data_IF_823342836012
#
_entry.id   IF_823342836012
#
_cell.length_a   1.000
_cell.length_b   1.000
_cell.length_c   1.000
_cell.angle_alpha   90.00
_cell.angle_beta   90.00
_cell.angle_gamma   90.00
#
_symmetry.space_group_name_H-M   'P 1'
#
loop_
_entity.id
_entity.type
_entity.pdbx_description
1 polymer ?
#
# COMPACT_ATOMS: atom_id res chain seq x y z
N UNK A 1 48.15 73.65 -50.43
CA UNK A 1 47.95 72.93 -51.67
C UNK A 1 48.94 71.17 -51.38
N UNK A 2 48.35 69.71 -51.74
CA UNK A 2 48.92 68.69 -51.06
C UNK A 2 50.02 68.63 -51.10
N UNK A 3 50.39 67.20 -50.02
CA UNK A 3 50.77 65.80 -50.01
C UNK A 3 51.62 65.94 -48.62
N UNK A 4 51.40 64.53 -48.30
CA UNK A 4 50.89 63.10 -48.96
C UNK A 4 51.06 62.27 -47.77
N UNK A 5 50.24 61.15 -46.98
CA UNK A 5 50.37 59.28 -46.61
C UNK A 5 51.78 59.43 -45.60
N UNK A 6 51.60 59.35 -44.95
CA UNK A 6 52.15 58.81 -43.89
C UNK A 6 50.93 57.11 -43.31
N UNK A 7 52.18 56.35 -44.59
CA UNK A 7 51.20 54.88 -43.92
C UNK A 7 52.02 54.63 -43.12
N UNK A 8 51.36 54.08 -41.71
CA UNK A 8 51.58 53.54 -41.10
C UNK A 8 51.15 51.91 -40.91
N UNK A 9 52.21 50.70 -41.54
CA UNK A 9 52.32 49.75 -41.51
C UNK A 9 52.37 48.80 -39.95
N UNK A 10 50.85 48.70 -39.78
CA UNK A 10 51.10 47.45 -39.16
C UNK A 10 51.03 45.99 -39.73
N UNK A 11 52.13 45.47 -39.53
CA UNK A 11 51.99 44.13 -39.58
C UNK A 11 50.99 43.11 -38.96
N UNK A 12 50.27 43.11 -39.41
CA UNK A 12 49.01 41.86 -38.45
C UNK A 12 49.30 40.60 -39.06
N UNK A 13 49.95 39.86 -38.26
CA UNK A 13 50.20 38.22 -38.76
C UNK A 13 48.06 37.87 -39.03
N UNK A 14 48.33 37.60 -40.25
CA UNK A 14 46.87 37.18 -40.88
C UNK A 14 46.33 35.45 -39.73
N UNK A 15 45.07 36.06 -38.95
CA UNK A 15 45.28 35.92 -38.16
C UNK A 15 43.39 35.00 -39.02
N UNK A 16 43.54 33.39 -39.44
CA UNK A 16 42.67 33.06 -40.27
C UNK A 16 41.63 33.30 -38.93
N UNK A 17 40.55 33.14 -39.29
CA UNK A 17 39.34 32.69 -38.50
C UNK A 17 38.82 31.68 -38.52
N UNK A 18 40.13 30.19 -37.66
CA UNK A 18 39.50 29.12 -37.40
C UNK A 18 37.94 29.23 -37.39
N UNK A 19 37.22 27.96 -38.36
CA UNK A 19 36.10 28.03 -37.80
C UNK A 19 35.63 26.92 -36.95
N UNK A 20 35.13 27.33 -35.69
CA UNK A 20 34.57 27.11 -35.01
C UNK A 20 33.44 26.15 -34.82
N UNK A 21 33.60 25.05 -35.62
CA UNK A 21 32.43 24.34 -36.16
C UNK A 21 32.68 23.17 -34.94
N UNK A 22 32.93 23.07 -33.85
CA UNK A 22 32.58 22.13 -32.89
C UNK A 22 31.62 22.46 -32.17
N UNK A 23 30.48 22.79 -32.47
CA UNK A 23 29.98 22.50 -31.21
C UNK A 23 29.52 20.82 -31.57
N UNK A 24 30.47 20.40 -30.51
CA UNK A 24 29.80 19.09 -29.86
C UNK A 24 28.53 18.87 -29.49
N UNK A 25 27.37 18.56 -29.80
CA UNK A 25 26.40 18.70 -29.30
C UNK A 25 26.91 17.22 -27.89
N UNK A 26 26.99 17.41 -26.76
CA UNK A 26 27.08 16.04 -25.95
C UNK A 26 25.83 15.88 -25.73
N UNK A 27 25.90 14.72 -26.96
CA UNK A 27 24.76 13.71 -26.53
C UNK A 27 25.47 13.20 -25.24
N UNK A 28 24.45 13.05 -24.26
CA UNK A 28 24.55 13.14 -22.68
C UNK A 28 23.41 11.37 -22.48
N UNK A 29 24.43 10.55 -22.83
CA UNK A 29 23.73 9.75 -23.33
C UNK A 29 24.91 8.70 -22.49
N UNK A 30 24.94 9.04 -21.08
CA UNK A 30 25.75 8.33 -20.20
C UNK A 30 24.32 7.27 -19.75
N UNK A 31 24.67 6.05 -18.93
CA UNK A 31 24.00 4.92 -18.85
C UNK A 31 23.17 5.66 -17.38
N UNK A 32 24.21 6.32 -16.64
CA UNK A 32 23.75 6.46 -15.17
C UNK A 32 22.21 7.99 -15.29
N UNK A 33 22.50 8.67 -16.92
CA UNK A 33 21.22 10.01 -16.75
C UNK A 33 19.80 8.78 -17.08
N UNK A 34 20.24 7.90 -18.17
CA UNK A 34 18.60 6.86 -18.33
C UNK A 34 18.37 6.58 -17.20
N UNK A 35 19.11 5.53 -16.00
CA UNK A 35 18.82 5.01 -15.00
C UNK A 35 18.12 6.11 -13.70
N UNK A 36 18.46 7.27 -13.90
CA UNK A 36 17.94 8.43 -12.79
C UNK A 36 16.57 8.92 -13.44
N UNK A 37 16.96 9.37 -15.04
CA UNK A 37 15.11 9.36 -15.37
C UNK A 37 14.12 8.00 -15.28
N UNK A 38 14.81 7.01 -15.33
CA UNK A 38 13.72 5.99 -15.24
C UNK A 38 13.69 5.79 -13.59
N UNK A 39 14.27 5.92 -12.85
CA UNK A 39 13.97 5.96 -11.17
C UNK A 39 12.84 7.05 -10.78
N UNK A 40 13.29 8.64 -11.95
CA UNK A 40 12.36 9.49 -11.66
C UNK A 40 10.83 9.32 -11.76
N UNK A 41 10.70 8.71 -13.03
CA UNK A 41 9.86 8.17 -13.69
C UNK A 41 8.85 7.56 -12.67
N UNK A 42 9.71 6.27 -12.18
CA UNK A 42 8.55 5.24 -10.96
C UNK A 42 8.46 6.13 -9.50
N UNK A 43 9.00 7.19 -9.18
CA UNK A 43 8.86 7.78 -8.18
C UNK A 43 7.26 8.93 -8.36
N UNK A 44 7.62 9.38 -9.59
CA UNK A 44 5.99 10.08 -10.30
C UNK A 44 5.19 9.38 -10.09
N UNK A 45 5.33 7.96 -10.91
CA UNK A 45 4.36 6.83 -10.86
C UNK A 45 3.32 6.40 -9.68
N UNK A 46 4.67 6.18 -8.64
CA UNK A 46 4.04 5.92 -6.83
C UNK A 46 2.95 7.22 -6.35
N UNK A 47 3.71 8.21 -6.55
CA UNK A 47 3.32 9.49 -6.05
C UNK A 47 1.68 9.81 -6.55
N UNK A 48 1.65 9.51 -8.06
CA UNK A 48 0.46 9.41 -8.89
C UNK A 48 -0.86 8.60 -8.16
N UNK A 49 -0.58 6.94 -7.65
CA UNK A 49 -1.14 6.20 -7.63
C UNK A 49 -1.55 5.58 -6.50
N UNK A 50 -0.65 6.57 -5.47
CA UNK A 50 -0.72 6.47 -3.57
C UNK A 50 -2.18 6.86 -3.59
N UNK A 51 -2.32 7.95 -3.94
CA UNK A 51 -3.85 8.71 -3.44
C UNK A 51 -4.95 7.51 -4.35
N UNK A 52 -4.70 6.74 -5.95
CA UNK A 52 -5.85 6.61 -6.04
C UNK A 52 -5.78 4.89 -5.21
N UNK A 53 -4.81 4.48 -4.94
CA UNK A 53 -4.70 3.17 -3.44
C UNK A 53 -5.71 3.40 -2.53
N UNK A 54 -5.26 4.60 -1.96
CA UNK A 54 -5.81 5.47 -0.73
C UNK A 54 -7.32 5.11 -1.50
N UNK A 55 -7.70 6.04 -2.34
CA UNK A 55 -9.32 5.70 -2.76
C UNK A 55 -10.08 4.35 -2.75
N UNK A 56 -9.29 3.76 -3.20
CA UNK A 56 -9.52 2.10 -3.38
C UNK A 56 -9.87 1.65 -2.15
N UNK A 57 -9.14 2.05 -1.00
CA UNK A 57 -8.84 1.56 0.42
C UNK A 57 -9.89 2.18 1.15
N UNK A 58 -10.48 3.76 0.64
CA UNK A 58 -11.74 3.79 1.14
C UNK A 58 -13.15 3.18 1.05
N UNK A 59 -13.54 2.12 -0.14
CA UNK A 59 -14.40 1.76 -0.37
C UNK A 59 -15.53 1.13 0.47
N UNK A 60 -16.30 1.38 0.66
CA UNK A 60 -17.37 1.40 2.01
C UNK A 60 -17.94 -0.36 1.91
N UNK A 61 -17.61 -0.89 1.14
CA UNK A 61 -18.21 -2.55 1.21
C UNK A 61 -19.01 -3.23 2.34
N UNK A 62 -18.78 -2.99 3.20
CA UNK A 62 -19.31 -3.30 4.49
C UNK A 62 -20.49 -2.18 4.81
N UNK A 63 -20.33 -0.98 4.44
CA UNK A 63 -21.79 -0.31 4.93
C UNK A 63 -21.95 -0.23 3.37
N UNK A 64 -22.23 -0.89 2.68
CA UNK A 64 -22.71 -0.79 1.25
C UNK A 64 -24.04 -1.92 1.52
N UNK A 65 -23.11 -3.32 1.76
CA UNK A 65 -23.92 -4.48 2.14
C UNK A 65 -24.54 -4.26 2.98
N UNK A 66 -24.47 -3.62 4.56
CA UNK A 66 -25.83 -3.37 5.70
C UNK A 66 -26.66 -2.41 5.54
N UNK A 67 -26.07 -1.16 4.70
CA UNK A 67 -27.30 -0.33 4.28
C UNK A 67 -28.31 -1.21 3.83
N UNK A 68 -28.15 -1.83 2.07
CA UNK A 68 -29.25 -2.76 1.88
C UNK A 68 -29.82 -3.52 1.67
N UNK A 69 -29.53 -4.15 3.67
CA UNK A 69 -30.48 -4.99 4.69
C UNK A 69 -30.74 -4.12 5.72
N UNK A 70 -31.18 -2.53 5.28
CA UNK A 70 -31.68 -2.13 6.49
C UNK A 70 -30.75 -1.28 7.82
N UNK A 71 -29.59 -1.91 7.42
CA UNK A 71 -28.92 -1.51 8.52
C UNK A 71 -27.73 -0.71 8.89
N UNK A 72 -27.62 0.08 9.88
CA UNK A 72 -26.26 1.04 9.87
C UNK A 72 -25.23 0.22 10.99
N UNK A 73 -24.39 -0.72 10.35
CA UNK A 73 -23.17 -1.71 10.83
C UNK A 73 -22.50 -0.63 12.07
N UNK A 74 -22.51 0.63 11.79
CA UNK A 74 -21.47 1.18 12.84
C UNK A 74 -21.79 1.57 13.76
N UNK A 75 -23.54 1.52 14.44
CA UNK A 75 -24.41 1.18 15.32
C UNK A 75 -24.60 -0.48 15.76
N UNK A 76 -24.24 -1.28 15.28
CA UNK A 76 -24.56 -2.83 15.35
C UNK A 76 -23.32 -3.57 15.68
N UNK A 77 -23.60 -4.28 16.49
CA UNK A 77 -22.61 -5.60 16.83
C UNK A 77 -21.53 -5.32 17.58
N UNK A 78 -20.08 -4.99 16.98
CA UNK A 78 -19.05 -4.34 17.42
C UNK A 78 -18.57 -3.18 17.01
N UNK A 79 -19.51 -2.54 16.38
CA UNK A 79 -19.68 -0.79 15.76
C UNK A 79 -18.28 -1.34 14.87
N UNK A 80 -17.68 -1.95 14.58
CA UNK A 80 -16.73 -1.61 13.41
C UNK A 80 -17.35 -2.21 12.31
N UNK A 81 -16.91 -1.38 11.06
CA UNK A 81 -17.40 -1.50 9.80
C UNK A 81 -16.92 -2.50 8.87
N UNK A 82 -16.19 -3.82 9.25
CA UNK A 82 -15.62 -5.22 8.66
C UNK A 82 -16.15 -6.31 8.53
N UNK A 83 -15.42 -7.09 7.75
CA UNK A 83 -16.42 -8.57 7.76
C UNK A 83 -17.01 -9.45 8.79
N UNK A 84 -15.50 -9.50 9.87
CA UNK A 84 -16.58 -9.71 11.26
C UNK A 84 -17.86 -9.28 11.55
N UNK A 85 -17.80 -7.77 12.02
CA UNK A 85 -18.92 -7.42 11.99
C UNK A 85 -20.22 -8.29 11.31
N UNK A 86 -19.89 -7.50 9.86
CA UNK A 86 -21.23 -8.14 9.02
C UNK A 86 -21.20 -9.65 9.18
N UNK A 87 -20.30 -10.71 9.65
CA UNK A 87 -20.73 -11.44 9.68
C UNK A 87 -21.33 -11.82 10.85
N UNK A 88 -21.24 -11.29 11.90
CA UNK A 88 -22.42 -11.29 13.40
C UNK A 88 -23.58 -10.96 13.16
N UNK A 89 -23.65 -9.39 12.20
CA UNK A 89 -24.98 -9.09 12.74
C UNK A 89 -26.13 -9.40 11.31
N UNK A 90 -25.69 -9.98 10.13
CA UNK A 90 -26.10 -10.02 8.64
C UNK A 90 -25.54 -11.57 8.24
N UNK A 91 -24.75 -12.08 8.70
CA UNK A 91 -24.62 -13.66 8.04
C UNK A 91 -23.29 -13.81 7.83
N UNK A 92 -22.94 -15.08 8.00
CA UNK A 92 -21.54 -15.59 8.17
C UNK A 92 -21.37 -15.33 6.22
N UNK A 93 -22.46 -15.75 5.53
CA UNK A 93 -22.26 -15.63 3.96
C UNK A 93 -21.76 -13.64 3.23
N UNK A 94 -22.63 -13.09 4.25
CA UNK A 94 -22.23 -11.51 4.27
C UNK A 94 -21.05 -11.24 4.42
N UNK A 95 -20.74 -11.56 5.59
CA UNK A 95 -19.10 -11.44 6.21
C UNK A 95 -18.09 -12.04 5.42
N UNK A 96 -18.40 -13.27 4.92
CA UNK A 96 -17.14 -13.40 3.68
C UNK A 96 -17.41 -12.95 2.37
N UNK A 97 -18.45 -11.85 2.16
CA UNK A 97 -18.47 -10.99 0.83
C UNK A 97 -17.63 -10.04 0.96
N UNK A 98 -17.83 -9.21 2.27
CA UNK A 98 -17.30 -8.29 2.49
C UNK A 98 -15.45 -8.28 2.98
N UNK A 99 -15.02 -9.90 3.21
CA UNK A 99 -13.92 -10.30 3.52
C UNK A 99 -13.65 -10.12 2.48
N UNK A 100 -13.43 -10.91 1.40
CA UNK A 100 -13.12 -11.01 -0.03
C UNK A 100 -13.16 -9.80 -0.84
N UNK A 101 -14.27 -9.08 -0.78
CA UNK A 101 -14.31 -7.52 -1.18
C UNK A 101 -13.02 -6.42 -0.70
N UNK A 102 -13.40 -6.61 1.07
CA UNK A 102 -11.58 -5.79 1.32
C UNK A 102 -10.39 -5.97 1.12
N UNK A 103 -10.43 -7.73 0.71
CA UNK A 103 -9.46 -8.34 0.29
C UNK A 103 -9.08 -7.99 -0.68
N UNK A 104 -10.07 -7.96 -1.89
CA UNK A 104 -9.73 -7.65 -3.32
C UNK A 104 -8.67 -6.16 -3.26
N UNK A 105 -9.68 -5.03 -2.78
CA UNK A 105 -8.66 -3.86 -2.96
C UNK A 105 -7.65 -3.76 -2.80
N UNK A 106 -6.97 -4.87 -1.27
CA UNK A 106 -5.94 -4.48 -0.89
C UNK A 106 -4.66 -5.39 -2.40
N UNK A 107 -5.18 -6.59 -3.04
CA UNK A 107 -4.84 -7.27 -3.77
C UNK A 107 -4.43 -6.96 -5.09
N UNK A 108 -5.93 -5.87 -5.50
CA UNK A 108 -5.33 -5.23 -6.88
C UNK A 108 -4.15 -3.65 -6.44
N UNK A 109 -4.54 -3.00 -5.18
CA UNK A 109 -3.44 -2.06 -5.18
C UNK A 109 -2.13 -2.87 -5.16
N UNK A 110 -2.05 -3.88 -4.76
CA UNK A 110 -1.06 -4.70 -4.95
C UNK A 110 -0.28 -4.75 -6.12
N UNK A 111 -0.84 -5.41 -6.97
CA UNK A 111 -0.95 -6.00 -8.49
C UNK A 111 -0.65 -4.71 -9.03
N UNK A 112 -1.43 -3.63 -9.25
CA UNK A 112 -0.76 -2.37 -9.21
C UNK A 112 0.61 -1.49 -9.19
N UNK A 113 0.89 -1.96 -8.10
CA UNK A 113 2.24 -1.45 -7.31
C UNK A 113 3.23 -2.08 -8.01
N UNK A 114 3.37 -3.52 -8.14
CA UNK A 114 4.17 -4.27 -8.65
C UNK A 114 3.90 -4.55 -10.15
N UNK A 115 3.54 -4.16 -10.52
CA UNK A 115 3.47 -3.72 -12.36
C UNK A 115 4.32 -2.32 -12.66
N UNK A 116 3.93 -1.37 -11.67
CA UNK A 116 4.86 -0.32 -11.95
C UNK A 116 6.40 -0.29 -11.37
N UNK A 117 6.55 -0.64 -10.23
CA UNK A 117 7.86 -0.49 -9.37
C UNK A 117 8.09 -2.14 -8.80
N UNK A 118 7.44 -3.20 -8.99
CA UNK A 118 8.39 -4.16 -8.38
C UNK A 118 7.77 -4.19 -6.86
N UNK A 119 8.64 -5.23 -6.17
CA UNK A 119 8.57 -5.07 -4.82
C UNK A 119 7.79 -3.60 -3.78
N UNK A 120 8.86 -2.38 -4.08
CA UNK A 120 8.66 -1.43 -3.70
C UNK A 120 7.44 -1.05 -3.90
N UNK A 121 6.99 -0.86 -4.89
CA UNK A 121 5.76 -0.43 -5.61
C UNK A 121 4.59 -0.98 -4.97
N UNK A 122 4.38 -2.52 -4.78
CA UNK A 122 3.43 -3.33 -4.48
C UNK A 122 3.01 -2.89 -2.68
N UNK A 123 4.54 -2.91 -2.07
CA UNK A 123 4.29 -2.89 -0.50
C UNK A 123 4.00 -1.36 -0.77
N UNK A 124 4.27 -0.37 -1.30
CA UNK A 124 3.66 0.94 -1.24
C UNK A 124 2.28 1.65 -1.59
N UNK A 125 1.62 0.41 -2.18
CA UNK A 125 0.42 0.89 -2.74
C UNK A 125 -0.38 0.16 -1.84
N UNK A 126 0.12 -1.09 -1.61
CA UNK A 126 -0.85 -2.02 -0.65
C UNK A 126 -0.96 -1.41 0.71
N UNK A 127 0.12 -0.40 1.42
CA UNK A 127 -0.37 0.49 2.43
C UNK A 127 -0.68 1.78 2.47
N UNK A 128 -1.07 2.18 1.32
CA UNK A 128 -2.40 3.11 0.98
C UNK A 128 -3.72 2.50 1.08
N UNK A 129 -3.59 1.62 0.00
CA UNK A 129 -5.12 1.25 0.26
C UNK A 129 -5.43 0.40 2.18
N UNK A 130 -4.38 -0.12 2.84
CA UNK A 130 -4.76 -0.83 3.92
C UNK A 130 -5.12 0.91 5.17
N UNK A 131 -4.38 2.23 4.80
CA UNK A 131 -4.49 3.42 5.59
C UNK A 131 -5.98 3.98 4.90
N UNK A 132 -6.20 3.95 3.46
CA UNK A 132 -7.87 3.88 2.78
C UNK A 132 -9.08 2.83 3.76
N UNK A 133 -8.38 2.17 3.93
CA UNK A 133 -9.72 1.34 4.75
C UNK A 133 -9.58 1.79 6.19
N UNK A 134 -8.62 1.99 6.80
CA UNK A 134 -8.64 1.97 8.42
C UNK A 134 -9.21 3.53 8.25
N UNK A 135 -8.59 4.75 7.98
CA UNK A 135 -8.67 6.42 7.32
C UNK A 135 -9.51 6.88 6.20
N UNK A 136 -10.72 6.31 6.15
CA UNK A 136 -11.16 6.82 4.93
C UNK A 136 -11.75 8.00 4.69
N UNK A 137 -11.15 9.09 4.23
CA UNK A 137 -11.39 10.43 4.21
C UNK A 137 -13.40 10.50 3.88
N UNK A 138 -13.93 9.80 3.38
CA UNK A 138 -15.32 9.60 3.36
C UNK A 138 -16.54 9.48 3.97
N UNK A 139 -15.45 9.14 5.49
CA UNK A 139 -16.44 8.58 6.32
C UNK A 139 -15.20 9.10 7.62
N UNK A 140 -15.17 10.36 7.41
CA UNK A 140 -14.41 11.10 8.54
C UNK A 140 -13.22 10.32 9.80
N UNK A 141 -12.01 9.87 8.92
CA UNK A 141 -11.63 9.01 8.90
C UNK A 141 -11.87 7.85 10.28
N UNK A 142 -13.12 7.04 10.56
CA UNK A 142 -13.65 6.58 11.00
C UNK A 142 -13.57 4.96 10.08
N UNK A 143 -12.61 3.92 9.61
CA UNK A 143 -12.81 2.98 9.20
C UNK A 143 -12.64 1.44 9.72
N UNK A 144 -12.23 0.45 9.06
CA UNK A 144 -12.03 -0.78 10.00
C UNK A 144 -10.54 -1.58 10.29
N UNK A 145 -10.42 -2.08 10.25
CA UNK A 145 -9.01 -2.13 11.13
C UNK A 145 -8.07 -2.79 10.09
N UNK A 146 -8.18 -3.03 8.41
CA UNK A 146 -7.23 -3.32 7.68
C UNK A 146 -6.66 -4.96 7.28
N UNK A 147 -7.32 -6.03 8.55
CA UNK A 147 -6.45 -6.94 8.37
C UNK A 147 -6.92 -7.54 7.15
N UNK A 148 -8.02 -7.46 6.50
CA UNK A 148 -8.64 -8.11 4.81
C UNK A 148 -8.26 -7.64 3.73
N UNK A 149 -7.52 -6.18 4.00
CA UNK A 149 -6.81 -5.37 2.89
C UNK A 149 -5.58 -5.70 2.81
N UNK A 150 -5.12 -5.91 3.97
CA UNK A 150 -3.72 -6.46 4.36
C UNK A 150 -3.30 -7.76 3.76
N UNK A 151 -3.95 -8.70 3.95
CA UNK A 151 -4.26 -10.48 4.04
C UNK A 151 -4.37 -10.43 2.63
N UNK A 152 -5.14 -9.95 1.87
CA UNK A 152 -5.40 -9.43 0.22
C UNK A 152 -4.10 -9.35 -0.62
N UNK A 153 -3.51 -8.22 0.11
CA UNK A 153 -1.94 -7.72 -0.81
C UNK A 153 -0.86 -8.72 -0.36
N UNK A 154 -0.77 -9.49 0.76
CA UNK A 154 0.22 -10.09 1.09
C UNK A 154 -0.26 -11.36 0.39
N UNK A 155 -1.43 -11.97 0.46
CA UNK A 155 -1.94 -12.89 -0.91
C UNK A 155 -1.26 -12.80 -1.89
N UNK A 156 -1.34 -11.90 -2.71
CA UNK A 156 -1.02 -11.46 -3.88
C UNK A 156 0.43 -11.37 -4.31
N UNK A 157 1.13 -10.80 -2.85
CA UNK A 157 2.54 -10.34 -2.82
C UNK A 157 3.54 -11.54 -2.53
N UNK A 158 3.08 -12.59 -1.66
CA UNK A 158 3.69 -13.51 -1.14
C UNK A 158 2.77 -14.94 -1.18
N UNK A 159 2.08 -15.22 -2.35
CA UNK A 159 1.12 -16.25 -2.21
C UNK A 159 1.05 -17.72 -0.86
N UNK A 160 2.40 -18.13 -1.11
CA UNK A 160 2.70 -19.32 -0.16
C UNK A 160 2.59 -18.55 1.47
N UNK A 161 2.88 -17.56 1.75
CA UNK A 161 2.70 -17.17 3.11
C UNK A 161 1.30 -16.66 3.48
N UNK A 162 0.82 -15.83 2.30
CA UNK A 162 -0.40 -15.47 2.59
C UNK A 162 -1.47 -16.55 2.68
N UNK A 163 -1.67 -17.24 1.98
CA UNK A 163 -2.40 -18.70 2.60
C UNK A 163 -2.12 -19.17 3.42
N UNK A 164 -0.50 -19.93 3.83
CA UNK A 164 -0.29 -20.14 5.31
C UNK A 164 -0.83 -19.19 6.62
N UNK A 165 -0.83 -18.03 6.38
CA UNK A 165 -1.86 -16.74 7.48
C UNK A 165 -2.64 -17.24 7.25
N UNK A 166 -3.31 -17.20 6.38
CA UNK A 166 -5.23 -16.90 5.96
C UNK A 166 -5.31 -18.83 6.95
N UNK A 167 -4.61 -19.57 6.33
CA UNK A 167 -5.03 -20.54 7.54
C UNK A 167 -4.98 -20.78 8.61
N UNK A 168 -3.88 -20.03 9.25
CA UNK A 168 -3.65 -19.56 10.78
C UNK A 168 -4.55 -19.28 11.12
N UNK A 169 -5.00 -17.82 10.56
CA UNK A 169 -6.17 -17.11 10.68
C UNK A 169 -7.48 -17.90 11.16
N UNK A 170 -7.91 -18.68 10.22
CA UNK A 170 -8.91 -20.01 9.64
C UNK A 170 -8.76 -20.67 11.59
N UNK A 171 -7.91 -21.15 11.42
CA UNK A 171 -7.65 -22.23 12.81
C UNK A 171 -7.45 -21.65 14.05
N UNK A 172 -6.79 -20.32 14.17
CA UNK A 172 -7.21 -19.42 15.37
C UNK A 172 -8.14 -18.79 15.83
N UNK A 173 -9.31 -18.20 15.01
CA UNK A 173 -10.33 -18.01 14.84
C UNK A 173 -11.11 -18.93 14.94
N UNK A 174 -11.40 -20.13 14.53
CA UNK A 174 -12.03 -21.18 14.67
C UNK A 174 -11.90 -21.99 16.29
N UNK A 175 -10.88 -22.08 16.80
CA UNK A 175 -10.45 -22.46 18.40
C UNK A 175 -10.74 -21.68 19.18
N UNK A 176 -10.59 -20.32 19.10
CA UNK A 176 -10.88 -19.31 20.12
C UNK A 176 -12.44 -19.16 20.17
N UNK A 177 -13.01 -19.10 18.76
CA UNK A 177 -14.01 -18.66 18.66
C UNK A 177 -14.03 -16.75 17.83
N UNK A 178 -13.05 -15.99 18.11
CA UNK A 178 -12.60 -14.86 17.69
C UNK A 178 -11.80 -14.45 16.92
N UNK A 179 -12.40 -13.58 15.87
CA UNK A 179 -11.89 -13.10 14.68
C UNK A 179 -10.28 -12.34 15.45
N UNK A 180 -10.84 -11.52 16.11
CA UNK A 180 -9.66 -11.23 16.95
C UNK A 180 -8.02 -11.22 17.26
N UNK A 181 -8.48 -12.57 18.00
CA UNK A 181 -6.65 -13.05 18.05
C UNK A 181 -6.55 -13.80 16.89
N UNK A 182 -7.58 -14.30 15.43
CA UNK A 182 -6.71 -14.72 14.46
C UNK A 182 -6.08 -13.65 14.00
N UNK A 183 -6.59 -12.20 13.67
CA UNK A 183 -5.78 -11.11 13.36
C UNK A 183 -4.42 -10.65 14.12
N UNK A 184 -4.48 -10.85 15.42
CA UNK A 184 -3.56 -11.00 16.24
C UNK A 184 -2.18 -11.53 15.84
N UNK A 185 -2.73 -13.27 15.63
CA UNK A 185 -1.85 -13.86 15.13
C UNK A 185 -0.91 -13.96 14.19
N UNK A 186 -1.67 -13.31 12.73
CA UNK A 186 -1.15 -13.21 11.42
C UNK A 186 -0.62 -12.36 11.64
N UNK A 187 -1.23 -11.22 12.48
CA UNK A 187 -0.32 -10.06 12.20
C UNK A 187 0.95 -9.79 12.69
N UNK A 188 1.73 -10.29 13.70
CA UNK A 188 2.78 -11.41 14.51
C UNK A 188 3.55 -11.94 13.77
N UNK A 189 2.64 -12.85 13.34
CA UNK A 189 3.35 -14.53 12.08
C UNK A 189 3.91 -14.32 10.52
N UNK A 190 3.19 -13.09 10.36
CA UNK A 190 3.71 -12.27 9.25
C UNK A 190 4.93 -11.73 8.99
N UNK A 191 5.57 -11.04 9.57
CA UNK A 191 7.18 -10.44 9.92
C UNK A 191 7.97 -11.51 10.28
N UNK A 192 7.54 -12.68 11.53
CA UNK A 192 8.16 -13.86 11.66
C UNK A 192 8.55 -15.09 10.27
N UNK A 193 7.80 -15.24 9.64
CA UNK A 193 7.68 -15.61 7.94
C UNK A 193 8.49 -14.88 6.93
N UNK A 194 8.62 -13.77 6.62
CA UNK A 194 9.08 -13.31 6.05
C UNK A 194 10.82 -13.33 6.15
N UNK A 195 11.15 -13.44 7.94
CA UNK A 195 12.41 -13.64 8.09
C UNK A 195 13.15 -15.13 7.86
N UNK A 196 11.47 -16.08 8.36
CA UNK A 196 12.15 -17.52 8.11
C UNK A 196 12.27 -17.79 6.57
N UNK A 197 11.91 -17.18 5.90
CA UNK A 197 11.41 -17.46 4.25
C UNK A 197 13.15 -16.55 3.60
N UNK A 198 13.71 -15.62 4.51
CA UNK A 198 14.88 -15.04 4.19
C UNK A 198 14.84 -13.40 2.88
N UNK A 199 13.64 -13.06 3.39
CA UNK A 199 13.10 -11.80 2.65
C UNK A 199 14.10 -10.60 2.67
N UNK A 200 13.94 -9.99 1.88
CA UNK A 200 14.73 -8.53 2.60
C UNK A 200 14.38 -7.78 3.27
N UNK A 201 15.31 -6.99 4.56
CA UNK A 201 15.05 -6.06 5.38
C UNK A 201 13.84 -5.43 5.34
N UNK A 202 13.94 -4.57 4.01
CA UNK A 202 12.75 -3.75 3.52
C UNK A 202 11.38 -4.06 3.33
N UNK A 203 11.00 -5.37 3.16
CA UNK A 203 10.08 -5.90 2.86
C UNK A 203 9.35 -6.75 4.55
N UNK A 204 10.38 -6.95 5.12
CA UNK A 204 10.13 -7.33 6.85
C UNK A 204 10.25 -6.32 7.87
N UNK A 205 10.58 -5.20 7.35
CA UNK A 205 10.22 -3.65 8.29
C UNK A 205 8.46 -3.36 7.58
N UNK A 206 8.60 -3.41 6.41
CA UNK A 206 7.00 -3.22 6.19
C UNK A 206 6.27 -4.33 6.77
N UNK A 207 6.53 -5.53 6.73
CA UNK A 207 5.53 -6.51 7.58
C UNK A 207 5.40 -5.64 9.12
N UNK A 208 6.71 -5.40 9.75
CA UNK A 208 7.05 -5.08 11.58
C UNK A 208 5.53 -4.01 11.13
N UNK A 209 5.63 -2.85 10.19
CA UNK A 209 4.80 -1.51 9.92
C UNK A 209 3.68 -1.73 10.27
N UNK A 210 3.20 -2.65 9.28
CA UNK A 210 1.34 -3.54 9.25
C UNK A 210 1.00 -3.85 10.62
N UNK A 211 2.36 -4.78 11.24
CA UNK A 211 1.89 -5.59 12.42
C UNK A 211 1.37 -4.07 13.11
N UNK A 212 2.37 -3.09 13.41
CA UNK A 212 1.93 -2.29 14.36
C UNK A 212 1.25 -1.35 14.11
N UNK A 213 0.50 -1.00 13.17
CA UNK A 213 -0.72 -0.64 12.49
C UNK A 213 -1.92 -1.42 12.95
N UNK A 214 -2.01 -2.78 12.59
CA UNK A 214 -3.22 -3.48 13.05
C UNK A 214 -2.76 -4.13 14.86
N UNK A 215 -2.15 -4.16 15.24
CA UNK A 215 -2.24 -4.17 16.82
C UNK A 215 -2.57 -2.62 17.03
N UNK A 216 -2.45 -1.92 17.03
CA UNK A 216 -2.65 -0.47 17.80
C UNK A 216 -4.77 -0.30 17.13
N UNK A 217 -5.15 -0.67 15.54
CA UNK A 217 -6.25 -0.69 15.40
C UNK A 217 -7.17 -1.84 16.32
N UNK A 218 -6.42 -2.99 17.13
CA UNK A 218 -6.83 -4.23 17.89
C UNK A 218 -6.63 -3.60 19.43
N UNK A 219 -6.29 -2.59 19.62
CA UNK A 219 -6.06 -2.21 21.24
C UNK A 219 -7.35 -2.40 21.94
N UNK A 220 -8.56 -1.98 21.33
CA UNK A 220 -9.89 -1.76 21.69
C UNK A 220 -10.89 -3.29 21.88
N UNK A 221 -10.09 -4.42 20.96
CA UNK A 221 -10.36 -5.78 21.11
C UNK A 221 -9.49 -6.46 22.34
N UNK A 222 -8.00 -6.23 22.23
CA UNK A 222 -7.18 -6.51 23.37
C UNK A 222 -7.96 -6.10 24.90
N UNK A 223 -8.91 -4.88 24.89
CA UNK A 223 -8.96 -4.37 26.49
C UNK A 223 -10.42 -5.69 26.39
N UNK A 224 -11.20 -5.65 25.71
CA UNK A 224 -12.00 -6.63 25.87
C UNK A 224 -11.96 -8.51 25.81
N UNK A 225 -11.00 -8.67 25.14
CA UNK A 225 -10.04 -9.53 25.54
C UNK A 225 -10.08 -10.01 27.36
N UNK A 226 -9.38 -9.58 27.51
CA UNK A 226 -8.82 -9.44 28.76
C UNK A 226 -9.89 -9.07 29.81
N UNK A 227 -11.08 -8.13 29.58
CA UNK A 227 -12.16 -8.27 30.48
C UNK A 227 -13.30 -9.31 30.35
N UNK A 228 -12.89 -10.30 29.19
CA UNK A 228 -13.78 -11.74 28.81
C UNK A 228 -15.22 -11.14 27.86
N UNK A 229 -14.67 -10.08 27.65
CA UNK A 229 -16.38 -9.27 26.95
C UNK A 229 -16.19 -9.40 25.75
N UNK A 230 -14.90 -9.90 24.73
CA UNK A 230 -14.56 -10.07 23.13
C UNK A 230 -15.95 -10.56 22.51
N UNK A 231 -16.59 -9.96 21.24
CA UNK A 231 -17.26 -11.02 20.85
C UNK A 231 -17.13 -12.46 20.17
N UNK A 232 -17.98 -13.37 19.70
CA UNK A 232 -17.39 -14.54 19.47
C UNK A 232 -18.11 -14.09 18.07
N UNK A 233 -16.95 -15.12 16.95
CA UNK A 233 -17.06 -14.84 15.35
C UNK A 233 -18.63 -15.04 14.80
N UNK A 234 -19.40 -15.80 15.85
CA UNK A 234 -20.53 -16.51 15.46
C UNK A 234 -21.27 -16.36 16.58
N UNK A 235 -22.66 -15.52 16.46
CA UNK A 235 -23.75 -15.71 18.08
C UNK A 235 -24.35 -17.18 17.86
N UNK A 236 -24.11 -17.37 18.73
CA UNK A 236 -25.33 -19.21 18.84
C UNK A 236 -27.13 -18.86 18.57
N UNK A 237 -27.64 -18.40 17.71
CA UNK A 237 -29.13 -18.66 17.10
C UNK A 237 -29.28 -19.70 17.44
#
# INVERSE_FOLDING_TARGET
MSCSDIAWKSTEPGITPARYSHAQTIRLNSPTLSLISIKMSLVIALILLFPVAYMLGTFPSAQLIANARGVDITAAGSGNPGAANIGRTLGRKLGILVFLLDGLKGAISTAVGYAFAGYAGALTLVFAAVIGHIFPVTRKFKGGKGVATAGGGMIALYPWIGLAMTVLWLLVAKVTKKASLGSLAIALGLPISQVIVGRPAGEVLAGVALFALVIWRHIPNLKRIIAGEEPPLKRSH
#
